data_IF_609169123264
#
_entry.id   IF_609169123264
#
_cell.length_a   1.000
_cell.length_b   1.000
_cell.length_c   1.000
_cell.angle_alpha   90.00
_cell.angle_beta   90.00
_cell.angle_gamma   90.00
#
_symmetry.space_group_name_H-M   'P 1'
#
loop_
_entity.id
_entity.type
_entity.pdbx_description
1 polymer ?
#
# COMPACT_ATOMS: atom_id res chain seq x y z
N UNK A 1 -8.86 13.67 7.25
CA UNK A 1 -8.28 12.83 6.24
C UNK A 1 -6.98 13.01 6.10
N UNK A 2 -5.94 11.76 6.12
CA UNK A 2 -4.91 11.67 5.51
C UNK A 2 -4.51 10.88 4.39
N UNK A 3 -3.60 10.81 3.21
CA UNK A 3 -3.23 10.05 2.81
C UNK A 3 -1.99 9.66 2.77
N UNK A 4 -1.89 7.92 2.43
CA UNK A 4 -0.26 7.68 1.77
C UNK A 4 0.12 6.99 0.65
N UNK A 5 0.76 7.84 0.56
CA UNK A 5 1.05 6.95 -1.32
C UNK A 5 2.26 6.24 -0.99
N UNK A 6 2.50 4.74 -1.40
CA UNK A 6 3.58 3.87 -1.10
C UNK A 6 4.36 2.91 -2.03
N UNK A 7 4.93 3.14 -2.31
CA UNK A 7 5.19 2.64 -3.99
C UNK A 7 6.91 2.12 -3.82
N UNK A 8 6.92 1.15 -4.79
CA UNK A 8 8.24 0.21 -5.30
C UNK A 8 8.26 0.81 -7.19
N UNK A 9 9.38 1.08 -7.40
CA UNK A 9 10.00 0.75 -8.64
C UNK A 9 10.58 -0.53 -8.98
N UNK A 10 10.08 -0.99 -9.44
CA UNK A 10 10.39 -2.38 -9.72
C UNK A 10 11.14 -2.61 -10.57
N UNK A 11 11.94 -3.15 -10.01
CA UNK A 11 13.85 -3.55 -10.67
C UNK A 11 13.37 -4.95 -11.42
N UNK A 12 14.55 -5.51 -12.59
CA UNK A 12 14.72 -6.98 -12.82
C UNK A 12 15.21 -7.75 -11.63
N UNK A 13 15.58 -6.89 -10.88
CA UNK A 13 15.79 -8.03 -9.15
C UNK A 13 14.44 -8.71 -8.50
N UNK A 14 13.70 -7.45 -8.94
CA UNK A 14 12.23 -7.76 -8.07
C UNK A 14 11.25 -7.99 -8.65
N UNK A 15 10.68 -9.21 -7.82
CA UNK A 15 9.30 -10.06 -8.27
C UNK A 15 8.56 -9.35 -9.39
N UNK A 16 8.09 -9.82 -10.33
CA UNK A 16 7.30 -9.59 -11.02
C UNK A 16 6.00 -8.74 -10.67
N UNK A 17 5.43 -7.74 -11.66
CA UNK A 17 4.24 -7.12 -11.11
C UNK A 17 3.17 -8.16 -10.91
N UNK A 18 3.51 -8.92 -11.69
CA UNK A 18 2.39 -10.21 -12.13
C UNK A 18 2.62 -11.31 -10.87
N UNK A 19 3.63 -11.54 -10.27
CA UNK A 19 3.82 -11.95 -8.75
C UNK A 19 3.07 -11.44 -7.53
N UNK A 20 3.31 -9.95 -7.72
CA UNK A 20 2.86 -9.21 -6.76
C UNK A 20 1.51 -8.76 -7.02
N UNK A 21 0.88 -8.82 -7.76
CA UNK A 21 -0.80 -9.16 -7.66
C UNK A 21 -1.38 -10.15 -7.07
N UNK A 22 -0.66 -11.36 -7.36
CA UNK A 22 -1.09 -12.64 -7.00
C UNK A 22 -1.12 -12.24 -4.93
N UNK A 23 -0.34 -11.59 -4.87
CA UNK A 23 -0.43 -11.11 -3.14
C UNK A 23 -1.34 -10.72 -2.64
N UNK A 24 -2.28 -10.19 -3.17
CA UNK A 24 -3.67 -9.34 -3.17
C UNK A 24 -4.66 -9.98 -2.97
N UNK A 25 -4.88 -11.45 -2.24
CA UNK A 25 -5.82 -12.48 -2.53
C UNK A 25 -7.04 -12.09 -1.22
N UNK A 26 -8.08 -12.76 -1.28
CA UNK A 26 -8.90 -12.42 -0.02
C UNK A 26 -8.67 -12.67 1.28
N UNK A 27 -7.59 -13.05 2.08
CA UNK A 27 -7.26 -12.52 3.33
C UNK A 27 -6.68 -11.63 3.42
N UNK A 28 -5.43 -10.96 2.15
CA UNK A 28 -5.26 -9.83 2.08
C UNK A 28 -6.24 -8.97 1.96
N UNK A 29 -7.27 -9.15 1.44
CA UNK A 29 -8.22 -7.66 1.43
C UNK A 29 -9.13 -7.60 2.76
N UNK A 30 -9.71 -9.06 3.36
CA UNK A 30 -10.49 -9.17 4.70
C UNK A 30 -9.58 -8.63 6.18
N UNK A 31 -7.96 -8.64 6.10
CA UNK A 31 -7.45 -8.09 6.59
C UNK A 31 -7.33 -6.66 7.16
N UNK A 32 -7.01 -6.20 6.04
CA UNK A 32 -7.08 -4.32 5.43
C UNK A 32 -8.04 -3.87 5.70
N UNK A 33 -9.68 -4.84 5.44
CA UNK A 33 -10.62 -4.29 5.95
C UNK A 33 -11.69 -3.95 7.23
N UNK A 34 -10.94 -4.81 7.68
CA UNK A 34 -11.14 -4.28 9.59
C UNK A 34 -10.45 -3.26 10.41
N UNK A 35 -9.06 -2.59 9.32
CA UNK A 35 -8.34 -1.39 10.05
C UNK A 35 -9.14 -0.51 10.43
N UNK A 36 -8.65 -0.25 11.63
CA UNK A 36 -9.56 0.85 12.48
C UNK A 36 -8.90 2.03 11.78
N UNK A 37 -10.09 3.31 10.93
CA UNK A 37 -9.94 4.52 10.57
C UNK A 37 -9.47 4.41 9.38
N UNK A 38 -9.14 2.88 8.75
CA UNK A 38 -9.12 3.06 7.57
C UNK A 38 -10.75 3.29 6.71
N UNK A 39 -10.14 4.31 5.51
CA UNK A 39 -11.55 4.36 4.42
C UNK A 39 -11.21 3.74 3.63
N UNK A 40 -9.89 3.74 3.04
CA UNK A 40 -9.43 2.58 1.59
C UNK A 40 -8.52 2.15 1.49
N UNK A 41 -8.06 1.22 0.75
CA UNK A 41 -6.55 0.89 0.37
C UNK A 41 -6.72 0.33 -1.10
N UNK A 42 -6.10 1.14 -2.00
CA UNK A 42 -6.06 1.14 -3.47
C UNK A 42 -5.14 0.33 -3.65
N UNK A 43 -4.51 -0.59 -4.10
CA UNK A 43 -3.46 -1.15 -5.08
C UNK A 43 -3.39 -0.98 -6.59
N UNK A 44 -2.07 -0.09 -6.75
CA UNK A 44 -2.06 0.00 -8.18
C UNK A 44 -0.31 -0.48 -8.75
N UNK A 45 -0.87 -0.25 -10.26
CA UNK A 45 0.20 -0.68 -10.94
C UNK A 45 0.17 0.42 -11.87
N UNK A 46 1.63 0.13 -12.33
CA UNK A 46 2.03 0.75 -13.65
C UNK A 46 3.05 -0.40 -14.62
N UNK A 47 2.70 -1.16 -15.17
CA UNK A 47 3.36 -1.79 -16.12
C UNK A 47 4.94 -1.29 -16.79
N UNK A 48 4.35 -0.05 -17.93
CA UNK A 48 5.14 1.25 -18.77
C UNK A 48 6.19 1.30 -17.70
N UNK A 49 6.15 1.63 -16.70
CA UNK A 49 6.97 2.77 -16.10
C UNK A 49 7.16 2.06 -14.94
N UNK A 50 6.79 1.01 -14.67
CA UNK A 50 7.52 0.02 -13.50
C UNK A 50 7.12 -0.02 -11.91
N UNK A 51 6.00 0.60 -12.16
CA UNK A 51 5.44 0.77 -10.43
C UNK A 51 4.56 0.03 -10.08
N UNK A 52 4.47 -0.20 -9.05
CA UNK A 52 3.55 -1.22 -8.00
C UNK A 52 3.66 -0.51 -6.63
N UNK A 53 2.55 -0.38 -5.75
CA UNK A 53 2.05 -0.09 -4.50
C UNK A 53 0.52 0.08 -4.16
N UNK A 54 0.37 1.02 -3.16
CA UNK A 54 -0.77 1.51 -2.56
C UNK A 54 -1.20 2.55 -1.87
N UNK A 55 -2.08 3.28 -2.27
CA UNK A 55 -2.78 4.66 -2.13
C UNK A 55 -3.61 3.96 -0.54
N UNK A 56 -3.45 4.88 0.49
CA UNK A 56 -4.36 4.16 2.01
C UNK A 56 -4.74 5.49 2.28
N UNK A 57 -5.68 5.68 2.37
CA UNK A 57 -7.08 6.91 2.76
C UNK A 57 -7.40 6.52 4.51
N UNK A 58 -6.90 7.39 5.24
CA UNK A 58 -7.32 7.56 6.52
C UNK A 58 -8.50 8.34 6.68
N UNK A 59 -9.41 8.10 7.61
CA UNK A 59 -10.62 9.32 7.78
C UNK A 59 -10.29 9.97 9.07
N UNK A 60 -9.18 9.25 9.85
CA UNK A 60 -8.52 10.22 11.26
C UNK A 60 -7.61 9.74 11.82
N UNK A 61 -6.40 9.66 12.71
CA UNK A 61 -5.14 9.04 12.72
C UNK A 61 -4.95 7.92 12.27
N UNK A 62 -3.86 7.33 11.95
CA UNK A 62 -3.65 5.77 11.50
C UNK A 62 -2.80 5.18 12.73
N UNK A 63 -3.40 4.35 12.71
CA UNK A 63 -2.84 3.13 14.12
C UNK A 63 -1.96 3.34 14.02
N UNK A 64 -1.28 2.67 15.19
CA UNK A 64 0.24 2.40 15.33
C UNK A 64 0.81 0.85 14.86
N UNK A 65 1.54 0.70 13.96
CA UNK A 65 2.10 0.08 12.64
C UNK A 65 1.71 -1.30 13.65
N UNK A 66 2.03 -2.04 14.73
CA UNK A 66 1.62 -3.16 15.55
C UNK A 66 0.43 -3.58 15.29
N UNK A 67 -0.51 -2.54 15.04
CA UNK A 67 -2.41 -2.52 14.92
C UNK A 67 -2.35 -3.52 13.12
N UNK A 68 -1.27 -2.62 12.31
CA UNK A 68 -1.62 -3.17 10.98
C UNK A 68 -1.64 -4.24 10.43
N UNK A 69 -2.19 -4.87 9.87
CA UNK A 69 -2.14 -5.88 8.92
C UNK A 69 -0.19 -5.71 8.45
N UNK A 70 0.82 -7.02 8.00
CA UNK A 70 1.68 -7.11 7.58
C UNK A 70 1.87 -6.62 6.29
N UNK A 71 3.04 -5.81 6.08
CA UNK A 71 3.33 -5.24 4.73
C UNK A 71 4.31 -6.86 4.25
N UNK A 72 3.27 -7.68 3.87
CA UNK A 72 3.94 -8.83 2.99
C UNK A 72 4.63 -8.33 1.55
N UNK A 73 4.01 -6.85 0.73
CA UNK A 73 4.94 -6.17 -0.04
C UNK A 73 5.97 -5.63 0.02
N UNK A 74 6.74 -5.45 1.19
CA UNK A 74 8.38 -5.29 1.51
C UNK A 74 8.39 -6.69 1.84
N UNK A 75 7.91 -8.00 2.43
CA UNK A 75 8.75 -8.98 2.84
C UNK A 75 9.29 -9.84 1.42
N UNK A 76 7.88 -9.44 0.28
CA UNK A 76 8.23 -10.29 -0.35
C UNK A 76 9.17 -9.50 -1.69
N UNK A 77 8.91 -8.44 -1.87
CA UNK A 77 10.23 -7.86 -2.50
C UNK A 77 11.75 -7.53 -1.46
N UNK A 78 11.47 -7.80 -0.52
CA UNK A 78 12.83 -7.98 0.22
C UNK A 78 13.55 -6.24 0.81
N UNK A 79 12.71 -4.94 0.60
CA UNK A 79 13.28 -4.02 0.78
C UNK A 79 12.29 -3.15 0.47
N UNK A 80 12.42 -1.53 1.38
CA UNK A 80 11.73 -0.65 1.78
C UNK A 80 10.81 -0.22 0.25
N UNK A 81 10.30 0.15 0.58
CA UNK A 81 9.43 1.17 -0.81
C UNK A 81 10.26 2.23 -1.07
N UNK A 82 10.31 2.76 -2.12
CA UNK A 82 11.36 3.59 -2.88
C UNK A 82 10.48 4.86 -2.42
N UNK A 83 9.21 4.94 -2.85
CA UNK A 83 8.35 6.18 -2.33
C UNK A 83 7.43 6.04 -1.15
N UNK A 84 7.56 6.63 -0.05
CA UNK A 84 6.55 7.26 1.02
C UNK A 84 6.13 8.69 0.21
N UNK A 85 4.79 8.93 0.66
CA UNK A 85 4.05 10.44 1.07
C UNK A 85 3.11 10.47 1.47
N UNK A 86 2.83 11.52 2.47
CA UNK A 86 2.41 11.47 3.90
C UNK A 86 1.71 12.65 3.28
N UNK A 87 0.07 13.23 2.57
CA UNK A 87 -0.67 13.95 2.64
C UNK A 87 -2.13 14.38 3.48
N UNK A 88 -1.86 15.41 4.34
CA UNK A 88 -2.87 16.04 4.62
C UNK A 88 -3.98 16.79 3.87
N UNK A 89 -5.08 16.22 4.00
CA UNK A 89 -6.33 16.85 3.58
C UNK A 89 -6.76 18.37 4.08
N UNK A 90 -6.81 19.56 3.47
CA UNK A 90 -7.39 20.58 3.95
C UNK A 90 -8.47 21.02 3.99
N UNK A 91 -9.15 20.32 2.44
CA UNK A 91 -10.75 20.02 2.63
C UNK A 91 -11.20 19.38 1.74
N UNK A 92 -12.29 18.35 2.09
CA UNK A 92 -13.22 18.14 0.96
C UNK A 92 -14.39 19.00 0.24
N UNK A 93 -13.91 18.52 -1.20
CA UNK A 93 -14.87 19.64 -2.33
C UNK A 93 -16.18 18.63 -2.03
#
# INVERSE_FOLDING_TARGET
MNIEIIYWEIKDSDPSISVLNRIIDKDCLSQWSSVENLVDKLWFENKSDGYWGAIVIWDKEKPDLSSLPPNKPKSIIGRDPDIRLSLNLISRL
#
